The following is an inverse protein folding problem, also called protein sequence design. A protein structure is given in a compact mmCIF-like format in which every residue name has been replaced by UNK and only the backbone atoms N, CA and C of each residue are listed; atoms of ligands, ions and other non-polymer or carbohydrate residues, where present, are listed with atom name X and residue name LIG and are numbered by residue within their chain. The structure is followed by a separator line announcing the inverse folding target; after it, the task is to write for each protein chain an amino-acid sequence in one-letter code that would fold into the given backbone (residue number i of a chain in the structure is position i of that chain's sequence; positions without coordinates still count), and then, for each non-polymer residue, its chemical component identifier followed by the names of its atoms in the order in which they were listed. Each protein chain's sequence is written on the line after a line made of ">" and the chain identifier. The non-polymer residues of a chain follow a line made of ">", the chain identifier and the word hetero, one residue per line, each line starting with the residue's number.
data_IF_271467705144
#
_entry.id   IF_271467705144
#
_cell.length_a   1.000
_cell.length_b   1.000
_cell.length_c   1.000
_cell.angle_alpha   90.00
_cell.angle_beta   90.00
_cell.angle_gamma   90.00
#
_symmetry.space_group_name_H-M   'P 1'
#
loop_
_entity.id
_entity.type
_entity.pdbx_description
1 polymer ?
#
# COMPACT_ATOMS: atom_id res chain seq x y z
N UNK A 1 -61.36 5.99 -8.19
CA UNK A 1 -60.44 6.11 -9.42
C UNK A 1 -58.92 5.74 -9.36
N UNK A 2 -58.52 4.77 -10.08
CA UNK A 2 -57.11 4.66 -9.84
C UNK A 2 -56.45 4.79 -10.76
N UNK A 3 -55.08 5.80 -10.56
CA UNK A 3 -54.04 5.96 -11.41
C UNK A 3 -53.16 5.21 -11.25
N UNK A 4 -52.85 4.38 -12.17
CA UNK A 4 -51.36 3.24 -12.12
C UNK A 4 -50.36 4.46 -13.00
N UNK A 5 -49.28 4.98 -12.18
CA UNK A 5 -47.87 5.51 -12.74
C UNK A 5 -47.15 4.09 -12.30
N UNK A 6 -47.06 3.25 -13.68
CA UNK A 6 -45.89 2.45 -14.28
C UNK A 6 -44.60 3.28 -13.99
N UNK A 7 -43.77 2.65 -13.05
CA UNK A 7 -42.16 3.30 -13.47
C UNK A 7 -41.90 1.98 -13.91
N UNK A 8 -40.97 2.59 -15.17
CA UNK A 8 -40.12 1.85 -15.89
C UNK A 8 -38.82 0.98 -14.99
N UNK A 9 -38.58 0.06 -15.44
CA UNK A 9 -37.12 -0.20 -14.75
C UNK A 9 -36.20 0.82 -15.39
N UNK A 10 -35.21 1.82 -15.00
CA UNK A 10 -34.17 1.76 -15.81
C UNK A 10 -32.82 0.68 -15.57
N UNK A 11 -33.25 0.30 -17.31
CA UNK A 11 -31.99 -0.45 -17.16
C UNK A 11 -30.29 0.18 -17.92
N UNK A 12 -29.86 0.61 -17.14
CA UNK A 12 -28.05 1.18 -17.38
C UNK A 12 -27.63 -0.36 -17.83
N UNK A 13 -27.49 -0.06 -19.50
CA UNK A 13 -26.54 -0.67 -20.10
C UNK A 13 -25.07 -0.70 -19.78
N UNK A 14 -24.42 -1.76 -19.47
CA UNK A 14 -22.72 -2.27 -19.89
C UNK A 14 -22.60 -1.61 -21.34
N UNK A 15 -21.80 -0.29 -21.34
CA UNK A 15 -21.22 -0.27 -22.67
C UNK A 15 -20.03 -1.15 -22.74
N UNK A 16 -19.73 -2.25 -23.28
CA UNK A 16 -18.78 -3.09 -23.33
C UNK A 16 -18.37 -2.53 -25.06
N UNK A 17 -16.99 -1.76 -24.67
CA UNK A 17 -16.45 -1.40 -25.92
C UNK A 17 -16.10 -2.37 -26.82
N UNK A 18 -16.54 -3.00 -27.38
CA UNK A 18 -16.50 -3.97 -28.20
C UNK A 18 -16.00 -3.28 -29.97
N UNK A 19 -15.44 -3.11 -30.37
CA UNK A 19 -14.54 -2.76 -31.92
C UNK A 19 -13.09 -2.63 -31.67
N UNK A 20 -12.52 -3.71 -31.79
CA UNK A 20 -11.12 -3.96 -32.39
C UNK A 20 -11.00 -5.18 -33.07
N UNK A 21 -11.83 -5.95 -33.81
CA UNK A 21 -11.54 -7.03 -34.39
C UNK A 21 -12.06 -7.09 -35.88
N UNK A 22 -10.62 -6.44 -36.72
CA UNK A 22 -10.53 -6.99 -38.09
C UNK A 22 -8.85 -6.54 -38.21
N UNK A 23 -8.17 -7.51 -38.17
CA UNK A 23 -6.81 -7.94 -38.73
C UNK A 23 -6.24 -8.37 -38.72
N UNK A 24 -6.33 -10.35 -38.95
CA UNK A 24 -5.59 -11.25 -39.01
C UNK A 24 -4.03 -10.77 -40.43
N UNK A 25 -3.21 -10.66 -39.84
CA UNK A 25 -2.19 -10.36 -40.51
C UNK A 25 -0.87 -11.54 -39.38
N UNK A 26 -0.07 -12.63 -40.56
CA UNK A 26 0.35 -13.38 -40.30
C UNK A 26 1.87 -12.62 -39.00
N UNK A 27 2.03 -13.32 -37.47
CA UNK A 27 2.75 -13.60 -36.88
C UNK A 27 4.45 -14.35 -37.64
N UNK A 28 5.24 -12.86 -37.95
CA UNK A 28 6.19 -13.27 -38.47
C UNK A 28 6.95 -13.49 -37.28
N UNK A 29 8.03 -15.31 -37.31
CA UNK A 29 8.85 -15.15 -36.39
C UNK A 29 10.52 -14.15 -36.38
N UNK A 30 10.49 -12.85 -35.99
CA UNK A 30 11.51 -12.15 -36.09
C UNK A 30 12.14 -12.35 -34.70
N UNK A 31 13.55 -13.25 -35.20
CA UNK A 31 14.71 -13.34 -34.07
C UNK A 31 14.70 -12.30 -33.30
N UNK A 32 14.89 -12.18 -32.21
CA UNK A 32 15.08 -10.99 -31.08
C UNK A 32 16.78 -10.69 -31.39
N UNK A 33 16.82 -8.89 -31.85
CA UNK A 33 18.73 -8.93 -32.08
C UNK A 33 19.31 -9.82 -31.31
N UNK A 34 20.11 -10.25 -31.63
CA UNK A 34 21.43 -10.38 -31.31
C UNK A 34 22.48 -9.34 -30.78
N UNK A 35 22.25 -9.84 -29.18
CA UNK A 35 22.97 -8.50 -28.54
C UNK A 35 22.40 -8.02 -27.48
N UNK A 36 20.89 -8.31 -27.29
CA UNK A 36 20.46 -7.76 -25.83
C UNK A 36 20.29 -8.90 -24.64
N UNK A 37 21.43 -8.60 -23.88
CA UNK A 37 21.06 -9.70 -23.03
C UNK A 37 19.60 -9.00 -21.93
N UNK A 38 18.68 -10.08 -21.81
CA UNK A 38 17.10 -9.67 -21.48
C UNK A 38 17.80 -9.89 -19.72
N UNK A 39 16.97 -9.09 -19.18
CA UNK A 39 17.40 -8.65 -17.46
C UNK A 39 15.94 -9.99 -17.24
N UNK A 40 16.34 -10.97 -16.27
CA UNK A 40 15.80 -12.18 -16.26
C UNK A 40 15.17 -11.95 -14.56
N UNK A 41 13.53 -11.71 -14.51
CA UNK A 41 12.77 -11.22 -13.54
C UNK A 41 12.74 -13.21 -12.70
N UNK A 42 12.82 -13.54 -11.87
CA UNK A 42 12.29 -14.71 -11.26
C UNK A 42 11.23 -14.00 -10.31
N UNK A 43 9.93 -14.67 -10.46
CA UNK A 43 8.73 -13.92 -9.35
C UNK A 43 8.32 -15.18 -8.95
N UNK A 44 8.00 -15.32 -7.35
CA UNK A 44 7.52 -15.98 -6.70
C UNK A 44 6.35 -14.78 -5.62
N UNK A 45 5.15 -15.01 -6.25
CA UNK A 45 4.08 -14.17 -5.91
C UNK A 45 2.78 -14.80 -5.59
N UNK A 46 1.70 -14.50 -4.77
CA UNK A 46 0.85 -15.07 -5.00
C UNK A 46 -0.34 -15.19 -6.02
N UNK A 47 -1.23 -16.06 -5.97
CA UNK A 47 -2.02 -15.54 -7.02
C UNK A 47 -2.64 -14.89 -7.38
N UNK A 48 -3.05 -13.96 -5.98
CA UNK A 48 -3.98 -12.63 -5.93
C UNK A 48 -3.26 -11.52 -6.71
N UNK A 49 -1.64 -11.64 -5.88
CA UNK A 49 -0.52 -10.69 -6.81
C UNK A 49 -0.66 -10.48 -8.29
N UNK A 50 -0.65 -11.78 -8.43
CA UNK A 50 -0.29 -12.09 -10.69
C UNK A 50 -1.56 -11.34 -10.83
N UNK A 51 -3.08 -11.98 -10.39
CA UNK A 51 -3.86 -11.57 -10.94
C UNK A 51 -4.26 -9.95 -11.13
N UNK A 52 -3.26 -9.46 -9.55
CA UNK A 52 -3.77 -8.03 -9.79
C UNK A 52 -2.45 -6.86 -10.16
N UNK A 53 -1.47 -7.86 -10.25
CA UNK A 53 -0.04 -6.88 -10.49
C UNK A 53 0.90 -7.32 -12.13
N UNK A 54 0.71 -8.43 -12.65
CA UNK A 54 1.87 -8.88 -13.54
C UNK A 54 0.34 -9.13 -14.56
N UNK A 55 0.00 -8.28 -15.60
CA UNK A 55 -1.10 -8.26 -16.31
C UNK A 55 -0.66 -8.34 -17.65
N UNK A 56 -1.06 -8.43 -18.60
CA UNK A 56 -0.34 -8.76 -20.07
C UNK A 56 0.43 -7.29 -20.27
N UNK A 57 -0.64 -6.34 -20.33
CA UNK A 57 0.33 -5.20 -20.59
C UNK A 57 1.30 -4.51 -19.76
N UNK A 58 1.60 -5.57 -18.36
CA UNK A 58 3.27 -5.14 -17.39
C UNK A 58 4.11 -6.08 -18.24
N UNK A 59 3.45 -6.89 -18.81
CA UNK A 59 4.59 -8.33 -19.26
C UNK A 59 5.20 -7.81 -20.30
N UNK A 60 4.11 -7.22 -21.42
CA UNK A 60 4.28 -7.18 -22.91
C UNK A 60 4.87 -6.04 -23.28
N UNK A 61 5.19 -4.70 -22.36
CA UNK A 61 6.10 -3.44 -21.88
C UNK A 61 7.41 -4.27 -21.41
N UNK A 62 7.25 -4.69 -20.48
CA UNK A 62 8.73 -5.65 -20.21
C UNK A 62 9.66 -6.33 -21.01
N UNK A 63 8.91 -7.22 -21.70
CA UNK A 63 9.62 -7.80 -22.79
C UNK A 63 9.79 -6.92 -24.12
N UNK A 64 9.33 -5.92 -24.38
CA UNK A 64 9.88 -5.04 -25.24
C UNK A 64 10.84 -3.74 -25.17
N UNK A 65 11.00 -4.01 -23.66
CA UNK A 65 12.24 -3.18 -23.04
C UNK A 65 13.07 -4.21 -22.32
N UNK A 66 13.45 -5.53 -22.63
CA UNK A 66 14.44 -6.59 -22.46
C UNK A 66 14.13 -7.27 -21.31
N UNK A 67 12.80 -7.40 -20.29
CA UNK A 67 12.66 -7.88 -19.24
C UNK A 67 11.90 -8.99 -19.62
N UNK A 68 12.57 -10.16 -19.08
CA UNK A 68 11.48 -11.66 -18.64
C UNK A 68 10.98 -11.80 -17.87
N UNK A 69 10.13 -12.19 -17.38
CA UNK A 69 9.47 -12.55 -16.45
C UNK A 69 9.60 -14.17 -16.75
N UNK A 70 9.82 -15.00 -15.25
CA UNK A 70 10.21 -16.05 -14.94
C UNK A 70 9.36 -16.81 -14.07
N UNK A 71 8.33 -17.66 -14.22
CA UNK A 71 7.45 -18.28 -12.64
C UNK A 71 8.66 -19.41 -11.95
N UNK A 72 9.02 -19.01 -10.50
CA UNK A 72 9.49 -19.78 -9.85
C UNK A 72 8.79 -20.95 -9.17
N UNK A 73 9.12 -21.94 -9.47
CA UNK A 73 8.47 -23.05 -8.96
C UNK A 73 8.84 -23.56 -7.87
N UNK A 74 8.35 -23.58 -6.41
CA UNK A 74 8.02 -24.01 -5.03
C UNK A 74 8.64 -25.46 -4.65
N UNK A 75 8.32 -25.99 -5.97
CA UNK A 75 8.81 -27.18 -5.38
C UNK A 75 10.07 -27.53 -5.81
N UNK A 76 11.28 -27.22 -6.10
CA UNK A 76 12.15 -27.14 -6.91
C UNK A 76 13.06 -26.56 -5.86
N UNK A 77 14.52 -26.51 -5.89
CA UNK A 77 15.79 -25.63 -5.27
C UNK A 77 15.48 -24.39 -6.05
N UNK A 78 15.49 -23.22 -5.45
CA UNK A 78 15.69 -21.77 -6.05
C UNK A 78 17.00 -21.92 -7.00
N UNK A 79 18.43 -22.30 -6.37
CA UNK A 79 19.46 -22.19 -6.89
C UNK A 79 19.45 -23.00 -8.33
N UNK A 80 18.58 -23.50 -9.05
CA UNK A 80 18.20 -24.89 -9.57
C UNK A 80 17.53 -24.72 -10.92
N UNK A 81 17.04 -23.01 -10.81
CA UNK A 81 15.77 -21.92 -11.44
C UNK A 81 16.20 -20.90 -12.19
N UNK A 82 17.99 -20.48 -11.68
CA UNK A 82 18.78 -19.78 -12.28
C UNK A 82 19.06 -19.86 -13.63
N UNK A 83 19.71 -19.08 -14.18
CA UNK A 83 20.30 -17.21 -13.35
C UNK A 83 19.34 -16.25 -13.79
N UNK A 84 18.92 -15.74 -12.29
CA UNK A 84 17.92 -14.75 -11.88
C UNK A 84 18.78 -13.56 -12.07
N UNK A 85 18.30 -12.59 -12.80
CA UNK A 85 19.32 -10.91 -11.91
C UNK A 85 18.03 -10.16 -10.95
N UNK A 86 17.29 -10.75 -10.81
CA UNK A 86 16.32 -10.20 -9.79
C UNK A 86 15.17 -11.27 -9.42
N UNK A 87 14.91 -11.43 -8.22
CA UNK A 87 13.68 -12.26 -7.56
C UNK A 87 12.88 -11.34 -6.76
N UNK A 88 11.77 -11.24 -7.59
CA UNK A 88 10.41 -10.58 -6.72
C UNK A 88 9.54 -11.29 -6.65
N UNK A 89 9.54 -10.93 -4.67
CA UNK A 89 8.76 -12.06 -4.17
C UNK A 89 7.52 -11.35 -3.18
N UNK A 90 6.51 -12.25 -2.80
CA UNK A 90 5.75 -11.42 -1.94
C UNK A 90 4.81 -12.91 -1.59
N UNK A 91 5.35 -14.17 -1.37
CA UNK A 91 5.18 -15.20 -0.81
C UNK A 91 5.81 -14.63 1.23
N UNK A 92 5.12 -15.66 1.92
CA UNK A 92 5.14 -15.68 3.12
C UNK A 92 5.49 -17.03 4.00
N UNK A 93 6.13 -17.54 4.91
CA UNK A 93 6.19 -18.60 5.41
C UNK A 93 7.94 -18.97 5.70
N UNK A 94 8.08 -19.51 7.21
CA UNK A 94 9.36 -19.64 7.34
C UNK A 94 10.38 -20.48 6.79
N UNK A 95 9.81 -21.14 5.37
CA UNK A 95 10.84 -22.10 4.58
C UNK A 95 11.18 -21.61 3.43
N UNK A 96 10.43 -20.71 2.97
CA UNK A 96 10.37 -19.81 1.75
C UNK A 96 11.57 -18.81 1.85
N UNK A 97 11.46 -18.26 3.21
CA UNK A 97 12.16 -16.87 3.86
C UNK A 97 13.75 -18.00 4.07
N UNK A 98 13.57 -18.71 4.30
CA UNK A 98 15.04 -19.52 4.87
C UNK A 98 15.72 -19.68 3.14
N UNK A 99 14.80 -20.45 2.18
CA UNK A 99 14.93 -20.50 0.77
C UNK A 99 15.94 -19.41 0.12
N UNK A 100 15.09 -18.01 0.37
CA UNK A 100 15.38 -16.53 -0.43
C UNK A 100 16.86 -16.64 0.26
N UNK A 101 17.00 -16.69 1.43
CA UNK A 101 18.25 -16.10 2.51
C UNK A 101 19.23 -16.39 1.53
N UNK A 102 19.39 -18.09 1.92
CA UNK A 102 20.02 -19.40 1.14
C UNK A 102 20.52 -19.26 -0.07
N UNK A 103 19.86 -18.12 -0.96
CA UNK A 103 19.73 -18.31 -2.64
C UNK A 103 20.46 -16.47 -2.56
N UNK A 104 20.47 -15.48 -1.55
CA UNK A 104 20.51 -14.65 -1.51
C UNK A 104 22.41 -14.44 -1.32
N UNK A 105 22.89 -15.85 -0.22
CA UNK A 105 24.10 -15.46 -0.16
C UNK A 105 24.96 -16.54 -1.05
N UNK A 106 24.68 -17.36 -1.56
CA UNK A 106 24.97 -18.12 -2.79
C UNK A 106 25.18 -17.34 -3.73
N UNK A 107 24.21 -16.14 -3.87
CA UNK A 107 24.13 -15.86 -5.36
C UNK A 107 24.45 -13.92 -4.86
N UNK A 108 24.68 -13.32 -4.30
CA UNK A 108 24.93 -12.21 -4.09
C UNK A 108 25.29 -10.83 -5.18
N UNK A 109 25.05 -11.62 -6.70
CA UNK A 109 24.91 -10.76 -7.68
C UNK A 109 23.37 -10.47 -8.01
N UNK A 110 22.24 -11.15 -7.22
CA UNK A 110 20.79 -11.30 -7.96
C UNK A 110 20.07 -9.65 -6.76
N UNK A 111 19.66 -9.38 -6.89
CA UNK A 111 18.79 -8.58 -6.41
C UNK A 111 17.23 -9.11 -6.18
N UNK A 112 17.86 -9.32 -4.48
CA UNK A 112 15.96 -10.28 -3.79
C UNK A 112 15.47 -8.94 -3.98
N UNK A 113 14.20 -8.71 -3.88
CA UNK A 113 12.84 -7.28 -4.11
C UNK A 113 12.08 -7.63 -3.25
N UNK A 114 11.52 -7.41 -1.75
CA UNK A 114 12.71 -6.66 -1.03
C UNK A 114 13.47 -7.98 -0.22
N UNK A 115 14.44 -7.67 0.47
CA UNK A 115 14.92 -8.09 1.19
C UNK A 115 14.01 -8.92 2.51
N UNK A 116 14.16 -10.41 2.62
CA UNK A 116 13.10 -10.86 3.65
C UNK A 116 13.07 -10.74 5.20
N UNK A 117 14.16 -10.06 5.48
CA UNK A 117 14.95 -9.58 6.56
C UNK A 117 13.99 -7.89 6.72
N UNK A 118 13.71 -6.85 5.91
CA UNK A 118 13.13 -6.01 5.88
C UNK A 118 11.69 -5.77 5.96
N UNK A 119 11.24 -7.02 5.00
CA UNK A 119 9.88 -6.67 4.99
C UNK A 119 9.16 -7.28 7.12
N UNK A 120 9.96 -7.81 7.08
CA UNK A 120 9.71 -8.45 8.75
C UNK A 120 9.38 -7.09 9.32
N UNK A 121 9.90 -5.83 9.43
CA UNK A 121 9.90 -4.77 10.23
C UNK A 121 8.59 -4.35 10.07
N UNK A 122 7.71 -4.83 9.13
CA UNK A 122 5.97 -4.06 8.60
C UNK A 122 5.11 -4.90 9.30
N UNK A 123 5.40 -6.22 9.77
CA UNK A 123 4.63 -6.88 10.14
C UNK A 123 3.76 -6.75 12.21
N UNK A 124 4.62 -6.09 12.43
CA UNK A 124 4.68 -5.26 13.74
C UNK A 124 3.99 -3.81 13.77
N UNK A 125 2.75 -3.34 13.57
CA UNK A 125 2.45 -2.24 13.35
C UNK A 125 2.78 -1.25 14.75
N UNK A 126 2.99 -1.70 15.91
CA UNK A 126 3.90 -1.24 17.11
C UNK A 126 5.21 -0.54 16.10
N UNK A 127 6.27 -1.52 15.97
CA UNK A 127 7.20 -0.45 15.07
C UNK A 127 7.01 0.26 13.72
N UNK A 128 6.38 -0.22 12.97
CA UNK A 128 5.85 0.11 11.78
C UNK A 128 6.14 1.81 11.52
N UNK A 129 5.50 2.26 12.01
CA UNK A 129 5.06 3.62 12.42
C UNK A 129 6.40 4.48 13.30
N UNK A 130 6.89 3.50 14.24
CA UNK A 130 8.36 4.56 14.61
C UNK A 130 9.38 4.69 14.28
N UNK A 131 9.55 3.90 13.10
CA UNK A 131 10.97 4.79 11.84
C UNK A 131 10.21 6.01 11.50
N UNK A 132 8.99 6.00 11.68
CA UNK A 132 8.62 7.84 10.86
C UNK A 132 8.81 8.66 12.36
N UNK A 133 8.23 8.58 13.59
CA UNK A 133 8.72 9.49 14.84
C UNK A 133 9.77 9.83 14.72
N UNK A 134 11.07 8.88 15.09
CA UNK A 134 12.24 8.88 14.94
C UNK A 134 12.93 9.74 14.01
N UNK A 135 12.59 9.91 12.73
CA UNK A 135 13.34 10.96 11.97
C UNK A 135 12.75 12.00 12.09
N UNK A 136 12.03 12.96 12.75
CA UNK A 136 11.21 13.98 13.53
C UNK A 136 11.62 15.23 12.12
N UNK A 137 10.83 14.43 11.04
CA UNK A 137 11.25 15.46 9.66
C UNK A 137 9.81 16.42 9.51
N UNK A 138 10.92 17.54 9.63
CA UNK A 138 10.44 18.90 9.82
C UNK A 138 11.28 20.00 8.72
N UNK A 139 10.88 20.50 7.76
CA UNK A 139 11.16 21.55 6.74
C UNK A 139 10.60 22.48 6.54
N UNK A 140 11.16 23.48 5.50
CA UNK A 140 11.06 24.49 4.64
C UNK A 140 8.67 24.11 4.36
N UNK A 141 8.75 22.88 3.67
CA UNK A 141 7.77 22.36 3.03
C UNK A 141 6.62 21.95 4.00
N UNK A 142 7.19 21.59 5.74
CA UNK A 142 6.31 21.27 6.54
C UNK A 142 6.75 19.83 7.50
N UNK A 143 5.95 19.35 8.19
CA UNK A 143 6.06 18.56 9.37
C UNK A 143 5.66 17.27 9.01
N UNK A 144 6.02 16.02 9.17
CA UNK A 144 5.45 14.45 9.21
C UNK A 144 5.85 14.04 10.51
N UNK A 145 4.66 13.88 10.75
CA UNK A 145 4.79 13.08 12.02
C UNK A 145 3.70 11.83 12.16
N UNK A 146 3.52 10.99 13.38
CA UNK A 146 2.31 10.34 13.06
C UNK A 146 1.42 10.55 14.14
N UNK A 147 0.67 10.10 14.40
CA UNK A 147 -0.62 10.31 15.45
C UNK A 147 -0.52 9.96 16.39
N UNK A 148 -0.43 9.66 17.80
CA UNK A 148 -0.17 9.58 19.02
C UNK A 148 -0.49 8.14 19.33
N UNK A 149 -0.21 7.18 19.22
CA UNK A 149 -0.43 5.73 19.68
C UNK A 149 -0.27 5.02 20.63
N UNK A 150 -1.19 3.74 21.16
CA UNK A 150 -1.16 2.96 22.37
C UNK A 150 -0.74 1.97 21.63
N UNK A 151 -0.48 0.85 22.50
CA UNK A 151 -0.66 -0.79 21.64
C UNK A 151 -1.32 -1.45 23.14
N UNK A 152 -2.55 -2.38 23.00
CA UNK A 152 -2.94 -2.93 24.10
C UNK A 152 -3.25 -4.03 23.62
N UNK A 153 -2.49 -5.15 24.66
CA UNK A 153 -1.95 -6.46 23.76
C UNK A 153 -3.40 -7.63 24.44
N UNK A 154 -4.17 -7.56 25.57
CA UNK A 154 -4.67 -8.56 26.45
C UNK A 154 -6.09 -7.99 27.38
N UNK A 155 -5.68 -7.32 28.15
CA UNK A 155 -7.00 -6.51 29.00
C UNK A 155 -7.37 -5.86 28.31
N UNK A 156 -9.19 -6.00 28.16
CA UNK A 156 -9.80 -5.28 27.65
C UNK A 156 -10.68 -4.02 28.88
N UNK A 157 -10.39 -4.01 30.10
CA UNK A 157 -11.14 -3.06 31.04
C UNK A 157 -10.17 -2.45 31.11
N UNK A 158 -8.81 -2.71 30.79
CA UNK A 158 -7.54 -1.21 31.49
C UNK A 158 -7.31 -0.09 30.10
N UNK A 159 -8.43 -0.49 29.23
CA UNK A 159 -8.13 0.29 28.17
C UNK A 159 -8.45 1.78 28.45
N UNK A 160 -9.62 1.95 29.07
CA UNK A 160 -9.88 3.21 28.88
C UNK A 160 -8.86 4.11 30.68
N UNK A 161 -7.97 3.39 31.14
CA UNK A 161 -7.46 3.90 32.33
C UNK A 161 -5.71 3.72 31.16
N UNK A 162 -5.30 2.90 30.79
CA UNK A 162 -4.11 3.25 29.87
C UNK A 162 -4.12 4.39 28.73
N UNK A 163 -5.70 4.31 28.13
CA UNK A 163 -5.38 5.41 27.07
C UNK A 163 -5.32 6.81 27.98
N UNK A 164 -5.80 7.22 29.12
CA UNK A 164 -5.95 8.15 30.10
C UNK A 164 -4.10 8.30 30.59
N UNK A 165 -3.87 7.30 31.42
CA UNK A 165 -2.12 7.42 31.47
C UNK A 165 -1.54 7.84 30.29
N UNK A 166 -1.66 7.30 29.04
CA UNK A 166 -0.80 7.64 27.90
C UNK A 166 -1.44 9.22 28.00
N UNK A 167 -2.55 9.61 28.47
CA UNK A 167 -3.40 10.87 27.66
C UNK A 167 -2.85 11.09 26.08
N UNK A 168 -3.82 10.25 25.15
CA UNK A 168 -4.63 9.87 24.02
C UNK A 168 -5.70 10.51 24.17
N UNK A 169 -6.27 11.47 23.29
CA UNK A 169 -7.24 12.32 22.95
C UNK A 169 -8.40 11.36 22.22
N UNK A 170 -9.70 11.69 22.38
CA UNK A 170 -10.57 11.39 21.84
C UNK A 170 -10.82 12.26 20.70
N UNK A 171 -11.42 11.85 19.18
CA UNK A 171 -11.70 10.39 19.08
C UNK A 171 -10.45 9.61 19.00
N UNK A 172 -10.61 8.17 19.07
CA UNK A 172 -9.29 7.29 19.06
C UNK A 172 -9.93 5.92 17.68
N UNK A 173 -8.91 5.89 16.89
CA UNK A 173 -9.10 4.90 15.83
C UNK A 173 -8.58 3.76 16.77
N UNK A 174 -9.69 2.34 16.70
CA UNK A 174 -8.86 1.31 16.95
C UNK A 174 -8.59 0.33 15.91
N UNK A 175 -6.73 -0.29 15.83
CA UNK A 175 -7.23 -0.73 14.58
C UNK A 175 -6.11 -2.53 15.40
N UNK A 176 -6.97 -3.62 14.67
CA UNK A 176 -5.96 -4.81 15.33
C UNK A 176 -4.56 -4.80 15.25
N UNK A 177 -4.00 -5.37 15.89
CA UNK A 177 -2.82 -5.55 16.29
C UNK A 177 -1.71 -6.06 14.46
N UNK A 178 -2.62 -7.74 14.92
CA UNK A 178 -2.12 -8.24 13.48
C UNK A 178 -2.64 -7.72 12.28
N UNK A 179 -1.44 -7.73 11.28
CA UNK A 179 -1.84 -7.55 10.24
C UNK A 179 -1.52 -8.41 9.27
N UNK A 180 -2.19 -9.28 9.40
CA UNK A 180 -2.09 -11.43 8.88
C UNK A 180 -2.47 -10.96 7.14
N UNK A 181 -3.74 -10.16 6.93
CA UNK A 181 -4.56 -10.14 5.61
C UNK A 181 -5.97 -10.84 5.64
N UNK A 182 -5.99 -11.00 7.32
CA UNK A 182 -7.53 -11.86 7.15
C UNK A 182 -8.17 -11.31 7.15
N UNK A 183 -9.39 -10.91 6.74
CA UNK A 183 -10.73 -10.34 7.20
C UNK A 183 -10.91 -9.66 8.72
N UNK A 184 -10.34 -10.06 9.41
CA UNK A 184 -10.43 -9.81 10.92
C UNK A 184 -9.31 -8.92 11.32
N UNK A 185 -8.32 -8.35 10.27
CA UNK A 185 -7.16 -7.68 10.63
C UNK A 185 -7.36 -6.58 9.98
N UNK A 186 -8.46 -5.87 9.39
CA UNK A 186 -8.97 -4.43 8.59
C UNK A 186 -9.97 -4.14 9.61
N UNK A 187 -11.09 -4.77 10.28
CA UNK A 187 -12.00 -3.85 10.93
C UNK A 187 -11.53 -3.00 11.62
N UNK A 188 -11.77 -1.70 11.44
CA UNK A 188 -11.48 -0.30 12.05
C UNK A 188 -12.87 0.42 12.91
N UNK A 189 -12.58 0.60 14.31
CA UNK A 189 -13.40 0.78 14.97
C UNK A 189 -13.51 2.90 15.47
N UNK A 190 -13.95 3.55 15.82
CA UNK A 190 -13.97 5.04 16.10
C UNK A 190 -14.46 4.78 17.76
N UNK A 191 -13.76 5.01 18.77
CA UNK A 191 -14.39 5.29 19.84
C UNK A 191 -14.08 6.97 20.28
N UNK A 192 -15.50 7.19 20.34
CA UNK A 192 -15.76 8.83 20.54
C UNK A 192 -15.70 9.20 22.01
N UNK A 193 -16.21 8.46 22.62
CA UNK A 193 -16.19 9.00 24.27
C UNK A 193 -15.42 7.55 25.14
N UNK A 194 -15.54 7.53 26.29
CA UNK A 194 -14.61 6.58 27.45
C UNK A 194 -15.50 5.67 27.14
N UNK A 195 -16.58 5.40 27.07
CA UNK A 195 -17.39 4.59 27.37
C UNK A 195 -17.44 3.35 26.09
N UNK A 196 -17.21 4.24 25.06
CA UNK A 196 -17.17 3.44 23.51
C UNK A 196 -15.55 2.40 23.66
N UNK A 197 -14.67 2.88 24.31
CA UNK A 197 -13.60 2.09 24.58
C UNK A 197 -13.29 1.12 25.57
N UNK A 198 -14.70 0.77 26.28
CA UNK A 198 -15.07 -0.09 27.04
C UNK A 198 -15.41 -1.78 26.24
N UNK A 199 -15.84 -0.86 25.01
CA UNK A 199 -16.46 -1.89 23.87
C UNK A 199 -15.36 -2.33 23.25
N UNK A 200 -14.07 -2.00 23.15
CA UNK A 200 -13.09 -2.48 22.19
C UNK A 200 -12.29 -3.84 23.03
N UNK A 201 -12.10 -4.59 21.77
CA UNK A 201 -11.39 -6.32 22.02
C UNK A 201 -9.99 -5.61 21.68
N UNK A 202 -8.86 -5.97 22.24
CA UNK A 202 -7.50 -6.44 22.31
C UNK A 202 -7.35 -7.83 21.44
N UNK A 203 -6.28 -7.97 20.54
CA UNK A 203 -4.87 -7.57 20.59
C UNK A 203 -5.04 -5.94 19.34
N UNK A 204 -5.01 -4.79 19.67
CA UNK A 204 -5.00 -3.43 19.29
C UNK A 204 -4.38 -2.23 19.75
N UNK A 205 -4.18 -1.33 18.38
CA UNK A 205 -3.48 -0.02 18.78
C UNK A 205 -4.94 0.53 18.56
N UNK A 206 -4.45 1.38 19.24
CA UNK A 206 -5.36 2.51 19.37
C UNK A 206 -4.44 4.31 19.32
N UNK A 207 -4.85 4.81 18.08
CA UNK A 207 -4.32 5.57 17.52
C UNK A 207 -5.74 7.08 17.27
N UNK A 208 -4.68 7.99 17.44
CA UNK A 208 -5.52 9.37 17.78
C UNK A 208 -6.33 9.57 16.90
N UNK A 209 -7.21 10.00 16.55
CA UNK A 209 -8.43 10.43 15.05
C UNK A 209 -8.18 11.99 14.94
N UNK A 210 -7.06 12.23 13.75
CA UNK A 210 -6.81 13.42 13.60
C UNK A 210 -7.80 13.83 12.22
N UNK A 211 -8.75 15.35 12.40
CA UNK A 211 -9.68 15.77 10.95
C UNK A 211 -8.66 15.72 10.16
N UNK A 212 -9.01 15.53 9.18
CA UNK A 212 -8.21 15.42 8.06
C UNK A 212 -9.13 16.69 6.43
N UNK A 213 -10.27 16.51 6.59
CA UNK A 213 -11.09 16.85 5.52
C UNK A 213 -11.67 15.61 4.99
N UNK A 214 -11.78 14.57 5.22
CA UNK A 214 -12.13 13.28 4.43
C UNK A 214 -11.28 12.77 3.59
N UNK A 215 -10.06 13.65 3.07
CA UNK A 215 -9.46 12.93 1.89
C UNK A 215 -7.97 12.52 2.58
N UNK A 216 -7.33 11.30 1.97
CA UNK A 216 -6.42 10.70 2.08
C UNK A 216 -5.44 10.76 1.17
N UNK A 217 -4.06 10.87 0.99
CA UNK A 217 -3.23 10.43 0.18
C UNK A 217 -2.27 9.85 0.23
N UNK A 218 -2.68 8.77 -0.58
CA UNK A 218 -1.95 7.20 -1.30
C UNK A 218 -0.51 7.92 -1.74
N UNK A 219 0.52 7.46 -1.13
CA UNK A 219 2.03 7.78 -1.68
C UNK A 219 2.21 6.55 -1.95
N UNK A 220 2.89 5.73 -3.25
CA UNK A 220 3.60 4.39 -3.93
C UNK A 220 4.77 5.06 -3.93
N UNK A 221 5.65 4.41 -3.45
CA UNK A 221 6.91 4.38 -3.82
C UNK A 221 7.39 2.89 -4.51
N UNK A 222 8.07 3.06 -5.49
CA UNK A 222 9.05 2.29 -6.39
C UNK A 222 10.14 2.88 -6.88
N UNK A 223 10.98 1.76 -5.51
CA UNK A 223 12.58 2.38 -5.95
C UNK A 223 12.60 3.90 -5.23
N UNK A 224 13.04 4.83 -6.31
CA UNK A 224 13.50 6.36 -6.19
C UNK A 224 12.11 7.24 -6.64
N UNK A 225 10.86 6.03 -7.35
CA UNK A 225 10.05 6.93 -8.09
C UNK A 225 8.41 6.93 -6.58
N UNK A 226 7.96 8.33 -6.89
CA UNK A 226 6.66 8.50 -5.99
C UNK A 226 5.82 8.52 -6.83
N UNK A 227 4.88 8.20 -6.60
CA UNK A 227 3.19 8.01 -7.40
C UNK A 227 1.98 8.63 -6.04
N UNK A 228 1.51 9.82 -6.16
CA UNK A 228 0.52 10.01 -5.00
C UNK A 228 -0.76 9.81 -5.66
N UNK A 229 -1.70 9.95 -5.06
CA UNK A 229 -3.26 9.53 -5.74
C UNK A 229 -4.12 10.00 -4.43
N UNK A 230 -5.42 10.36 -4.70
CA UNK A 230 -6.41 11.36 -3.78
C UNK A 230 -6.86 9.91 -3.24
N UNK A 231 -7.35 9.94 -2.03
CA UNK A 231 -8.42 8.61 -1.53
C UNK A 231 -9.74 9.77 -0.39
N UNK A 232 -10.81 9.11 -0.99
CA UNK A 232 -11.72 9.31 0.22
C UNK A 232 -10.89 8.83 1.66
N UNK A 233 -11.98 9.10 2.57
CA UNK A 233 -11.05 8.91 3.91
C UNK A 233 -12.37 9.36 5.24
N UNK A 234 -11.97 8.67 6.36
CA UNK A 234 -13.31 9.05 6.77
C UNK A 234 -13.21 10.99 7.27
N UNK A 235 -14.37 10.72 7.56
CA UNK A 235 -14.94 12.89 7.56
C UNK A 235 -14.66 12.84 8.90
N UNK A 236 -14.71 14.60 9.12
CA UNK A 236 -13.99 15.04 10.42
C UNK A 236 -15.20 15.04 11.07
N UNK A 237 -14.63 14.58 12.60
CA UNK A 237 -15.90 14.55 13.78
C UNK A 237 -15.83 16.51 14.06
N UNK A 238 -17.08 16.36 14.56
CA UNK A 238 -17.12 17.68 15.39
C UNK A 238 -17.64 16.95 16.63
N UNK A 239 -17.15 17.87 18.13
CA UNK A 239 -17.47 17.71 19.16
C UNK A 239 -18.57 17.67 19.09
N UNK A 240 -19.42 18.60 18.82
CA UNK A 240 -20.84 19.15 19.18
C UNK A 240 -22.12 17.65 19.07
N UNK A 241 -21.50 16.75 17.60
CA UNK A 241 -22.09 16.05 16.70
C UNK A 241 -22.00 14.89 17.80
N UNK A 242 -20.90 14.65 18.94
CA UNK A 242 -20.55 13.39 19.32
C UNK A 242 -21.49 13.71 20.96
N UNK A 243 -21.82 14.63 21.43
CA UNK A 243 -22.65 14.97 22.51
C UNK A 243 -24.19 14.42 21.99
N UNK A 244 -24.75 14.12 21.34
CA UNK A 244 -25.45 13.18 21.02
C UNK A 244 -25.63 11.68 20.36
N UNK A 245 -24.56 11.06 20.28
CA UNK A 245 -24.23 10.17 19.96
C UNK A 245 -23.54 8.94 21.24
N UNK A 246 -24.37 8.17 21.32
CA UNK A 246 -23.84 6.96 22.22
C UNK A 246 -23.30 5.90 21.77
N UNK A 247 -22.30 5.74 22.21
CA UNK A 247 -21.52 4.30 21.45
C UNK A 247 -20.39 4.56 20.86
N UNK A 248 -19.73 2.92 20.15
CA UNK A 248 -18.88 2.85 19.38
C UNK A 248 -19.56 2.93 18.09
N UNK A 249 -18.76 3.63 16.96
CA UNK A 249 -19.40 3.55 15.49
C UNK A 249 -18.29 2.49 15.29
N UNK A 250 -18.86 1.22 14.58
CA UNK A 250 -17.97 0.40 13.67
C UNK A 250 -18.69 0.93 12.66
N UNK A 251 -17.74 1.30 11.98
CA UNK A 251 -18.17 2.02 10.53
C UNK A 251 -18.37 0.63 9.59
N UNK A 252 -19.78 0.37 8.97
CA UNK A 252 -19.62 -0.76 8.08
C UNK A 252 -18.94 -0.48 6.61
N UNK A 253 -17.75 -1.12 6.58
CA UNK A 253 -16.76 -1.00 4.92
C UNK A 253 -16.64 0.23 4.55
N UNK A 254 -15.35 0.85 4.58
CA UNK A 254 -15.02 2.04 4.12
C UNK A 254 -15.10 1.99 3.00
N UNK A 255 -16.48 1.75 1.69
CA UNK A 255 -16.64 1.69 0.68
C UNK A 255 -16.47 3.15 -0.30
N UNK A 256 -16.94 4.36 0.88
CA UNK A 256 -16.45 5.68 0.18
C UNK A 256 -15.26 5.62 0.36
N UNK A 257 -14.52 4.98 1.03
CA UNK A 257 -12.92 5.81 1.45
C UNK A 257 -12.03 4.74 0.63
N UNK A 258 -12.69 3.99 0.13
CA UNK A 258 -12.20 2.77 -1.24
C UNK A 258 -12.52 3.92 -2.48
N UNK A 259 -13.08 4.57 -2.78
CA UNK A 259 -12.91 5.66 -4.14
C UNK A 259 -11.54 6.52 -4.21
N UNK A 260 -11.01 6.21 -5.63
CA UNK A 260 -10.50 7.26 -6.14
C UNK A 260 -10.97 8.60 -5.47
N UNK A 261 -10.68 9.71 -5.10
CA UNK A 261 -10.95 10.81 -5.24
C UNK A 261 -9.99 11.88 -6.16
N UNK A 262 -9.42 11.11 -7.14
CA UNK A 262 -8.25 12.64 -8.11
C UNK A 262 -9.28 13.22 -8.75
N UNK A 263 -10.44 12.51 -9.46
CA UNK A 263 -11.57 13.04 -9.87
C UNK A 263 -12.93 13.90 -9.20
N UNK A 264 -12.62 13.64 -7.91
CA UNK A 264 -13.86 14.59 -7.06
C UNK A 264 -13.41 16.53 -7.38
N UNK A 265 -14.57 16.86 -7.02
CA UNK A 265 -14.78 17.99 -6.82
C UNK A 265 -14.27 18.45 -5.11
N UNK A 266 -12.80 18.93 -4.71
CA UNK A 266 -12.56 18.68 -3.59
C UNK A 266 -12.01 20.12 -3.13
N UNK A 267 -12.45 20.71 -2.08
CA UNK A 267 -12.04 21.83 -1.57
C UNK A 267 -10.28 21.73 -1.71
N UNK A 268 -9.75 22.25 -2.73
CA UNK A 268 -8.18 22.99 -3.03
C UNK A 268 -7.73 23.06 -1.36
N UNK A 269 -7.79 23.54 -0.64
CA UNK A 269 -7.50 23.57 0.67
C UNK A 269 -7.33 21.89 1.34
N UNK A 270 -8.19 21.27 1.39
CA UNK A 270 -8.21 19.73 1.88
C UNK A 270 -7.10 18.84 0.64
N UNK A 271 -7.53 19.20 -0.47
CA UNK A 271 -6.81 18.28 -1.83
C UNK A 271 -5.81 18.15 -2.44
N UNK A 272 -5.15 19.60 -2.16
CA UNK A 272 -3.47 19.65 -2.34
C UNK A 272 -2.56 18.77 -1.97
N UNK A 273 -2.13 18.15 -2.59
CA UNK A 273 -0.93 17.21 -2.84
C UNK A 273 0.21 17.45 -2.00
N UNK A 274 0.29 16.78 -0.85
CA UNK A 274 1.51 17.30 -0.36
C UNK A 274 2.85 17.44 -1.23
N UNK A 275 3.87 18.54 -0.72
CA UNK A 275 5.08 18.81 -1.59
C UNK A 275 5.63 17.48 -1.89
N UNK A 276 6.23 17.66 -3.09
CA UNK A 276 6.98 17.06 -3.59
C UNK A 276 8.15 16.82 -2.68
N UNK A 277 8.88 17.64 -2.75
CA UNK A 277 10.38 17.75 -1.83
C UNK A 277 10.19 17.47 -0.33
N UNK A 278 8.97 17.16 -0.02
CA UNK A 278 8.89 16.43 1.43
C UNK A 278 8.48 15.01 1.13
N UNK A 279 7.87 14.69 -0.17
CA UNK A 279 7.41 13.39 0.01
C UNK A 279 8.89 12.53 -0.27
N UNK A 280 10.03 13.08 -1.37
CA UNK A 280 10.71 12.77 -1.58
C UNK A 280 12.13 12.83 -0.48
N UNK A 281 12.12 13.49 0.70
CA UNK A 281 13.00 13.75 1.78
C UNK A 281 12.23 11.86 2.77
N UNK A 282 11.06 12.53 2.72
CA UNK A 282 10.49 10.84 3.71
C UNK A 282 10.46 9.94 2.78
N UNK A 283 10.61 9.78 1.37
CA UNK A 283 10.58 8.38 1.21
C UNK A 283 11.95 7.97 1.21
N UNK A 284 12.97 8.81 0.75
CA UNK A 284 14.71 8.18 1.01
C UNK A 284 14.88 7.69 2.35
N UNK A 285 14.73 8.51 3.16
CA UNK A 285 14.73 8.18 4.38
C UNK A 285 14.05 6.78 5.52
N UNK A 286 12.87 6.29 4.61
CA UNK A 286 11.82 5.28 5.17
C UNK A 286 12.97 4.26 4.00
N UNK A 287 12.96 4.37 2.84
CA UNK A 287 13.42 3.49 2.40
C UNK A 287 15.29 3.03 2.94
N UNK A 288 16.02 3.86 3.54
CA UNK A 288 17.02 3.61 4.09
C UNK A 288 16.48 2.86 5.45
N UNK A 289 15.54 3.14 6.22
CA UNK A 289 15.56 2.73 7.44
C UNK A 289 15.16 1.60 7.13
N UNK A 290 14.19 1.32 6.32
CA UNK A 290 13.18 -0.45 6.28
C UNK A 290 13.84 -1.07 5.36
N UNK A 291 14.74 -0.22 4.74
CA UNK A 291 15.87 -1.79 3.78
C UNK A 291 14.67 -1.86 2.79
N UNK A 292 13.81 -1.57 2.52
CA UNK A 292 12.39 -1.36 1.48
C UNK A 292 12.51 -1.22 0.25
N UNK A 293 11.70 -1.06 -0.88
CA UNK A 293 11.83 -0.41 -1.91
C UNK A 293 10.71 -0.50 -2.86
N UNK A 294 9.66 -1.15 -2.62
CA UNK A 294 8.24 -1.62 -2.80
C UNK A 294 7.02 -1.55 -1.61
N UNK A 295 6.53 -0.41 -0.97
CA UNK A 295 5.51 0.26 -0.66
C UNK A 295 4.95 1.36 -0.80
N UNK A 296 3.93 1.65 0.11
CA UNK A 296 3.24 2.51 0.02
C UNK A 296 2.79 3.36 1.43
N UNK A 297 2.33 4.54 1.21
CA UNK A 297 2.57 5.28 2.89
C UNK A 297 0.45 5.80 2.21
N UNK A 298 0.05 6.08 3.38
CA UNK A 298 -1.27 6.53 4.09
C UNK A 298 -1.11 7.71 4.97
N UNK A 299 -1.18 8.67 4.10
CA UNK A 299 -0.60 9.72 4.75
C UNK A 299 -1.84 11.23 4.66
N UNK A 300 -2.04 11.78 5.76
CA UNK A 300 -3.36 12.55 5.72
C UNK A 300 -2.63 14.14 6.32
N UNK A 301 -3.18 15.17 6.20
CA UNK A 301 -3.19 16.30 6.16
C UNK A 301 -3.93 16.77 7.31
N UNK A 302 -3.59 17.35 8.06
CA UNK A 302 -4.52 17.88 9.76
C UNK A 302 -5.39 19.41 8.79
N UNK A 303 -6.58 18.53 9.02
CA UNK A 303 -7.56 19.72 8.88
C UNK A 303 -7.51 21.49 9.16
N UNK A 304 -7.22 22.58 8.37
CA UNK A 304 -6.79 23.68 8.67
C UNK A 304 -5.94 24.02 9.04
N UNK A 305 -4.76 23.03 8.62
CA UNK A 305 -3.39 23.39 8.58
C UNK A 305 -2.83 22.81 6.84
N UNK A 306 -1.61 23.76 6.38
CA UNK A 306 -1.20 23.70 5.35
C UNK A 306 0.26 22.57 5.24
N UNK A 307 0.71 22.49 6.43
CA UNK A 307 2.28 21.91 6.39
C UNK A 307 2.06 20.88 7.39
N UNK A 308 1.35 20.21 7.52
CA UNK A 308 0.97 19.07 8.82
C UNK A 308 0.58 17.91 8.56
N UNK A 309 1.09 17.08 8.19
CA UNK A 309 1.44 15.62 7.39
C UNK A 309 1.56 14.49 8.78
N UNK A 310 0.32 13.37 8.43
CA UNK A 310 0.88 12.38 9.37
C UNK A 310 0.60 11.35 8.56
N UNK A 311 1.30 10.73 8.85
CA UNK A 311 1.62 9.13 8.27
C UNK A 311 0.95 8.03 8.81
N UNK A 312 -0.40 7.28 8.54
CA UNK A 312 -1.22 6.47 9.31
C UNK A 312 -0.94 5.09 9.17
N UNK A 313 -0.35 5.20 7.99
CA UNK A 313 -0.40 3.45 7.38
C UNK A 313 0.84 3.31 6.88
N UNK A 314 1.76 2.37 6.63
CA UNK A 314 2.81 1.74 5.86
C UNK A 314 2.59 -0.06 5.16
N UNK A 315 2.24 0.25 4.15
CA UNK A 315 2.02 -1.11 3.47
C UNK A 315 3.19 -1.94 2.25
N UNK A 316 3.72 -2.84 2.77
CA UNK A 316 4.62 -3.76 1.73
C UNK A 316 3.58 -4.10 0.31
N UNK A 317 4.39 -3.45 -0.44
CA UNK A 317 4.50 -4.66 -2.06
C UNK A 317 2.60 -4.58 -2.04
N UNK A 318 1.86 -3.38 -1.73
CA UNK A 318 0.51 -3.93 -1.59
C UNK A 318 -0.29 -4.35 -2.54
N UNK A 319 -1.53 -5.23 -2.28
CA UNK A 319 -2.09 -5.86 -3.13
C UNK A 319 -3.32 -6.04 -3.18
N UNK A 320 -4.42 -6.41 -3.76
CA UNK A 320 -5.94 -6.52 -3.68
C UNK A 320 -6.15 -7.43 -2.67
N UNK A 321 -6.45 -6.65 -1.22
CA UNK A 321 -7.34 -8.02 -0.70
C UNK A 321 -9.09 -7.75 -0.90
N UNK A 322 -9.54 -9.23 -0.63
CA UNK A 322 -11.02 -8.95 -0.75
C UNK A 322 -11.66 -8.67 0.11
N UNK A 323 -10.67 -8.22 1.02
CA UNK A 323 -11.57 -7.53 2.89
C UNK A 323 -10.67 -6.32 3.25
N UNK A 324 -9.53 -5.77 2.37
CA UNK A 324 -9.07 -4.51 2.45
C UNK A 324 -8.89 -3.95 1.04
N UNK A 325 -9.77 -2.68 0.98
CA UNK A 325 -9.50 -1.92 0.46
C UNK A 325 -8.17 -1.27 -0.10
N UNK A 326 -6.88 -1.80 -0.04
CA UNK A 326 -5.97 -1.45 -0.25
C UNK A 326 -5.56 -1.73 -1.77
N UNK A 327 -5.52 -0.69 -2.35
CA UNK A 327 -5.08 -0.93 -3.83
C UNK A 327 -3.85 -1.30 -4.22
N UNK A 328 -3.78 -2.08 -4.97
CA UNK A 328 -2.37 -2.65 -5.76
C UNK A 328 -1.87 -1.67 -6.22
N UNK A 329 -0.52 -1.87 -6.23
CA UNK A 329 -0.19 -1.56 -8.03
C UNK A 329 -0.63 -1.08 -8.79
N UNK A 330 -1.31 -2.76 -9.33
CA UNK A 330 -1.99 -2.41 -10.63
C UNK A 330 -2.77 -1.66 -10.66
N UNK A 331 -3.28 -0.68 -9.75
CA UNK A 331 -4.63 0.74 -9.96
C UNK A 331 -3.29 1.34 -9.92
N UNK A 332 -2.30 1.64 -9.65
CA UNK A 332 -1.34 3.00 -9.68
C UNK A 332 -0.94 3.28 -11.06
N UNK A 333 -1.77 4.54 -11.67
CA UNK A 333 -1.78 5.36 -12.26
C UNK A 333 -0.19 4.83 -12.92
N UNK A 334 -0.12 4.66 -14.90
CA UNK A 334 1.47 4.45 -14.95
C UNK A 334 2.01 3.40 -14.14
N UNK A 335 1.63 2.92 -13.60
CA UNK A 335 2.12 1.60 -12.89
C UNK A 335 3.14 0.49 -13.53
N UNK A 336 2.46 0.19 -15.07
CA UNK A 336 3.44 -0.38 -15.84
C UNK A 336 4.91 0.10 -16.34
N UNK A 337 4.77 1.22 -17.00
CA UNK A 337 5.73 2.43 -16.87
C UNK A 337 7.39 2.47 -15.74
N UNK A 338 6.56 2.77 -14.90
CA UNK A 338 7.11 2.67 -13.61
C UNK A 338 7.91 1.69 -13.03
N UNK A 339 6.95 0.35 -12.88
CA UNK A 339 7.73 -0.73 -12.50
C UNK A 339 8.73 -1.32 -13.63
N UNK A 340 8.57 -0.94 -14.65
CA UNK A 340 9.40 -1.61 -15.59
C UNK A 340 10.80 -0.68 -15.93
N UNK A 341 10.60 0.71 -15.88
CA UNK A 341 11.96 1.22 -15.80
C UNK A 341 12.53 0.95 -14.43
N UNK A 342 11.60 0.99 -13.23
CA UNK A 342 12.16 0.44 -12.14
C UNK A 342 13.35 -0.86 -12.11
N UNK A 343 13.06 -2.08 -12.21
CA UNK A 343 13.32 -3.21 -12.72
C UNK A 343 14.66 -2.71 -13.48
N UNK A 344 14.08 -2.22 -14.71
CA UNK A 344 15.24 -1.77 -15.65
C UNK A 344 16.59 -1.56 -14.75
N UNK A 345 16.34 -0.57 -14.25
CA UNK A 345 17.47 0.14 -12.95
C UNK A 345 17.99 -0.77 -12.03
N UNK A 346 17.41 -2.03 -11.43
CA UNK A 346 18.12 -2.73 -10.84
C UNK A 346 19.27 -3.88 -11.49
N UNK A 347 18.35 -4.27 -12.93
CA UNK A 347 19.35 -4.88 -13.95
C UNK A 347 20.40 -4.23 -14.20
N UNK A 348 20.34 -2.94 -14.55
CA UNK A 348 21.37 -2.19 -14.96
C UNK A 348 22.86 -1.48 -13.75
N UNK A 349 22.02 -1.27 -12.53
CA UNK A 349 23.41 -1.08 -11.86
C UNK A 349 24.41 -2.55 -11.35
N UNK A 350 23.78 -3.58 -11.66
CA UNK A 350 24.58 -4.79 -11.42
C UNK A 350 25.12 -4.86 -12.30
N UNK A 351 25.34 -4.69 -13.78
CA UNK A 351 26.23 -4.84 -14.46
C UNK A 351 27.67 -3.57 -14.53
N UNK A 352 27.19 -2.56 -13.78
CA UNK A 352 28.28 -1.39 -13.41
C UNK A 352 29.27 -2.24 -12.76
N UNK A 353 28.38 -3.09 -11.53
CA UNK A 353 28.97 -3.40 -10.20
C UNK A 353 30.03 -4.54 -10.67
N UNK A 354 30.00 -5.32 -11.57
CA UNK A 354 30.33 -6.40 -12.73
C UNK A 354 31.49 -6.04 -13.70
N UNK A 355 31.58 -4.96 -13.75
CA UNK A 355 32.79 -4.28 -14.52
C UNK A 355 33.94 -2.90 -13.69
N UNK A 356 33.72 -3.49 -12.54
CA UNK A 356 34.41 -2.60 -11.67
C UNK A 356 35.23 -3.42 -10.45
#
# INVERSE_FOLDING_TARGET
>A
MGLQGQILPYKNGEKEDADDERAGKEISPFPPPLHSKFAVVGYALTSKKIKSFLKPKLEGLARNKGILFVAIDQNRPLSDQGPFDIVLHKLTGKEWRQSLEDYRQTHPEVTVLDPPDAIQHLHNRQSMLQCVADMNLSNSYGKVGIPKQLVIKKDASSIPGEVAKAGLMLPIVAKPLVADGSAKSHELSLAYDQQSLQKLEPPLVLQEFVNHGGVMFKVYIVGETIKVVRRFSLPDVCKRELSNIAGVFRFPRVSCAAASADNADLDPGVAELPPRPLLEKLARELCRRLGLRLFNLDIIREHGTRDRFYVIDINYFPGKSPFSFIFSYGKMPEYVHIFTDFLLSLGQNQYKKKST
#
